data_IF_228228856902
#
_entry.id   IF_228228856902
#
_cell.length_a   1.000
_cell.length_b   1.000
_cell.length_c   1.000
_cell.angle_alpha   90.00
_cell.angle_beta   90.00
_cell.angle_gamma   90.00
#
_symmetry.space_group_name_H-M   'P 1'
#
loop_
_entity.id
_entity.type
_entity.pdbx_description
1 polymer ?
#
# COMPACT_ATOMS: atom_id res chain seq x y z
N UNK A 1 -13.26 -10.78 1.93
CA UNK A 1 -11.81 -11.43 1.91
C UNK A 1 -12.00 -12.97 2.44
N UNK A 2 -11.82 -13.99 1.82
CA UNK A 2 -12.37 -15.55 1.94
C UNK A 2 -11.46 -15.80 2.69
N UNK A 3 -12.04 -16.82 3.90
CA UNK A 3 -10.43 -17.78 4.25
C UNK A 3 -9.61 -18.56 3.26
N UNK A 4 -8.60 -18.17 3.79
CA UNK A 4 -7.17 -19.06 2.60
C UNK A 4 -7.77 -20.39 1.77
N UNK A 5 -8.57 -19.95 0.44
CA UNK A 5 -8.88 -20.72 -0.23
C UNK A 5 -7.29 -21.31 -1.32
N UNK A 6 -6.85 -22.26 -1.36
CA UNK A 6 -5.62 -23.04 -1.98
C UNK A 6 -5.69 -22.91 -3.22
N UNK A 7 -6.07 -21.87 -4.07
CA UNK A 7 -5.88 -21.74 -5.38
C UNK A 7 -4.59 -22.49 -6.28
N UNK A 8 -4.63 -23.53 -6.37
CA UNK A 8 -3.09 -24.57 -6.93
C UNK A 8 -3.02 -24.40 -8.30
N UNK A 9 -3.88 -23.41 -8.98
CA UNK A 9 -3.42 -23.03 -10.56
C UNK A 9 -2.89 -21.53 -10.42
N UNK A 10 -3.41 -21.17 -9.66
CA UNK A 10 -2.72 -19.37 -9.40
C UNK A 10 -1.25 -19.81 -8.25
N UNK A 11 -1.19 -20.42 -7.27
CA UNK A 11 0.16 -20.85 -6.62
C UNK A 11 1.18 -21.08 -7.90
N UNK A 12 0.70 -22.58 -8.56
CA UNK A 12 2.08 -22.46 -9.29
C UNK A 12 2.17 -21.59 -10.58
N UNK A 13 1.33 -20.49 -11.02
CA UNK A 13 1.78 -19.57 -11.65
C UNK A 13 2.36 -18.43 -10.98
N UNK A 14 2.61 -17.94 -9.99
CA UNK A 14 3.32 -17.33 -8.81
C UNK A 14 4.37 -18.52 -8.47
N UNK A 15 4.70 -18.61 -8.40
CA UNK A 15 5.75 -20.10 -7.74
C UNK A 15 6.71 -20.32 -9.74
N UNK A 16 6.40 -19.58 -10.41
CA UNK A 16 7.28 -19.66 -11.60
C UNK A 16 8.05 -18.52 -11.69
N UNK A 17 7.54 -17.66 -11.27
CA UNK A 17 8.01 -16.27 -11.38
C UNK A 17 8.62 -15.96 -9.86
N UNK A 18 8.07 -16.28 -8.82
CA UNK A 18 8.43 -15.56 -7.29
C UNK A 18 9.64 -17.01 -6.70
N UNK A 19 11.11 -17.15 -6.97
CA UNK A 19 11.70 -17.96 -6.74
C UNK A 19 11.83 -18.25 -5.19
N UNK A 20 11.84 -17.17 -4.40
CA UNK A 20 11.59 -16.76 -2.69
C UNK A 20 11.01 -16.62 -1.87
N UNK A 21 10.59 -16.53 -0.55
CA UNK A 21 10.31 -15.75 0.32
C UNK A 21 10.72 -13.85 0.25
N UNK A 22 9.68 -13.28 -0.30
CA UNK A 22 9.27 -11.87 -0.84
C UNK A 22 8.49 -11.14 0.05
N UNK A 23 8.76 -9.67 0.04
CA UNK A 23 8.30 -9.07 0.54
C UNK A 23 7.19 -8.37 -0.58
N UNK A 24 5.97 -7.83 -0.49
CA UNK A 24 5.05 -7.13 -1.69
C UNK A 24 4.55 -6.04 -1.46
N UNK A 25 4.85 -5.09 -2.43
CA UNK A 25 4.19 -3.73 -2.85
C UNK A 25 3.06 -4.21 -3.59
N UNK A 26 2.17 -3.53 -3.17
CA UNK A 26 0.69 -3.30 -3.83
C UNK A 26 0.43 -1.40 -4.45
N UNK A 27 0.31 -1.13 -5.79
CA UNK A 27 0.00 0.20 -5.57
C UNK A 27 0.69 0.34 -7.44
N UNK A 28 0.18 1.57 -7.82
CA UNK A 28 -0.06 2.32 -9.30
C UNK A 28 1.70 3.07 -8.79
N UNK A 29 2.84 2.98 -9.89
CA UNK A 29 3.44 3.55 -10.19
C UNK A 29 3.54 5.23 -11.43
N UNK A 30 2.69 5.96 -10.74
CA UNK A 30 2.50 6.72 -11.50
C UNK A 30 3.49 7.65 -11.71
N UNK A 31 3.63 8.41 -13.28
CA UNK A 31 4.62 8.87 -14.10
C UNK A 31 5.06 10.26 -13.37
N UNK A 32 5.86 10.15 -12.25
CA UNK A 32 7.04 11.50 -11.79
C UNK A 32 8.31 10.83 -11.87
N UNK A 33 9.17 11.65 -11.48
CA UNK A 33 10.26 11.35 -11.65
C UNK A 33 10.69 11.16 -9.87
N UNK A 34 11.78 10.73 -9.58
CA UNK A 34 12.43 9.68 -8.17
C UNK A 34 11.86 10.54 -7.48
N UNK A 35 10.94 10.12 -5.79
CA UNK A 35 10.54 10.19 -4.87
C UNK A 35 9.46 11.67 -4.94
N UNK A 36 8.81 11.66 -6.98
CA UNK A 36 7.69 11.96 -6.75
C UNK A 36 5.98 11.48 -7.22
N UNK A 37 6.48 10.49 -7.17
CA UNK A 37 5.35 9.25 -7.34
C UNK A 37 4.63 9.37 -5.79
N UNK A 38 3.14 9.63 -5.34
CA UNK A 38 2.99 9.25 -4.02
C UNK A 38 3.29 7.65 -3.09
N UNK A 39 2.99 7.48 -4.37
CA UNK A 39 3.76 5.97 -3.17
C UNK A 39 4.84 5.47 -2.96
N UNK A 40 6.20 6.35 -3.49
CA UNK A 40 7.69 6.17 -3.44
C UNK A 40 7.89 5.11 -3.63
N UNK A 41 7.14 4.43 -4.88
CA UNK A 41 7.84 3.60 -5.14
C UNK A 41 9.67 3.30 -5.59
N UNK A 42 9.95 4.17 -6.55
CA UNK A 42 11.46 4.29 -6.74
C UNK A 42 11.92 3.96 -5.36
N UNK A 43 11.84 5.36 -4.47
CA UNK A 43 13.19 5.22 -3.38
C UNK A 43 12.73 3.77 -2.40
N UNK A 44 11.30 3.26 -2.41
CA UNK A 44 10.83 1.82 -1.69
C UNK A 44 11.82 0.77 -2.41
N UNK A 45 12.01 0.87 -3.58
CA UNK A 45 13.07 -0.30 -4.56
C UNK A 45 14.79 0.06 -4.25
N UNK A 46 15.25 1.38 -3.90
CA UNK A 46 16.23 1.81 -3.63
C UNK A 46 16.52 1.34 -1.88
N UNK A 47 15.82 1.74 -1.17
CA UNK A 47 16.69 1.40 -0.39
C UNK A 47 16.02 -0.12 0.32
N UNK A 48 15.13 -0.75 -0.07
CA UNK A 48 15.58 -2.00 -0.12
C UNK A 48 16.44 -2.74 -0.78
N UNK A 49 17.11 -2.39 -2.06
CA UNK A 49 18.32 -2.83 -2.52
C UNK A 49 19.30 -2.25 -1.47
N UNK A 50 19.62 -1.18 -1.17
CA UNK A 50 20.71 -0.67 0.06
C UNK A 50 20.42 -1.95 1.23
N UNK A 51 18.97 -2.02 1.85
CA UNK A 51 19.32 -2.88 2.89
C UNK A 51 19.82 -4.16 2.29
N UNK A 52 19.35 -5.24 2.03
CA UNK A 52 19.40 -6.57 1.02
C UNK A 52 20.29 -6.68 0.21
N UNK A 53 21.05 -6.05 -0.29
CA UNK A 53 22.14 -6.01 -1.47
C UNK A 53 23.44 -6.69 -0.76
N UNK A 54 24.22 -7.59 -1.70
CA UNK A 54 25.30 -8.19 -1.37
C UNK A 54 25.06 -9.87 -0.15
N UNK A 55 24.00 -10.12 -0.14
CA UNK A 55 23.20 -11.04 1.21
C UNK A 55 23.53 -12.21 0.17
N UNK A 56 23.94 -13.32 1.15
CA UNK A 56 24.01 -14.35 0.58
C UNK A 56 22.84 -15.47 0.22
N UNK A 57 21.73 -14.73 1.22
CA UNK A 57 20.07 -15.01 1.04
C UNK A 57 19.09 -13.91 1.29
N UNK A 58 19.01 -12.99 0.00
CA UNK A 58 18.00 -11.83 0.51
C UNK A 58 16.44 -12.09 0.00
N UNK A 59 15.67 -11.29 1.00
CA UNK A 59 14.44 -11.59 0.16
C UNK A 59 14.01 -11.04 -0.36
N UNK A 60 12.84 -11.21 -1.47
CA UNK A 60 12.98 -11.03 -2.69
C UNK A 60 11.91 -9.55 -2.67
N UNK A 61 11.24 -9.01 -4.18
CA UNK A 61 10.65 -7.97 -3.68
C UNK A 61 9.57 -7.96 -5.21
N UNK A 62 8.27 -8.23 -4.88
CA UNK A 62 7.34 -8.53 -5.41
C UNK A 62 6.58 -6.90 -5.30
N UNK A 63 6.31 -6.56 -6.89
CA UNK A 63 6.02 -5.05 -7.17
C UNK A 63 4.70 -5.37 -8.33
N UNK A 64 3.45 -5.30 -7.29
CA UNK A 64 2.45 -6.07 -7.89
C UNK A 64 1.82 -4.36 -8.28
N UNK A 65 2.37 -3.91 -9.41
CA UNK A 65 1.84 -2.83 -10.07
C UNK A 65 1.82 -2.39 -11.35
N UNK A 66 1.07 -0.89 -11.77
CA UNK A 66 1.30 -0.58 -13.26
C UNK A 66 1.49 0.60 -12.88
N UNK A 67 1.54 1.50 -14.23
CA UNK A 67 1.91 3.35 -14.89
C UNK A 67 0.25 3.14 -14.75
N UNK A 68 -0.17 3.50 -15.68
CA UNK A 68 -1.45 3.85 -16.29
C UNK A 68 -2.04 2.90 -16.75
N UNK A 69 -1.69 1.81 -17.72
CA UNK A 69 -2.43 0.47 -17.84
C UNK A 69 -2.15 -0.83 -17.41
N UNK A 70 -2.35 -2.12 -18.22
CA UNK A 70 -1.33 -2.92 -18.24
C UNK A 70 -1.48 -3.49 -19.56
N UNK A 71 -0.61 -2.47 -20.60
CA UNK A 71 -0.49 -2.48 -22.09
C UNK A 71 0.89 -2.80 -21.82
N UNK A 72 1.68 -3.66 -22.74
CA UNK A 72 3.09 -3.46 -22.88
C UNK A 72 3.60 -2.31 -22.94
N UNK A 73 3.73 -1.14 -23.43
CA UNK A 73 4.00 -0.12 -22.89
C UNK A 73 4.39 0.17 -21.67
N UNK A 74 3.38 0.08 -20.95
CA UNK A 74 3.48 0.24 -19.76
C UNK A 74 3.97 -0.47 -19.22
N UNK A 75 4.16 -2.31 -19.44
CA UNK A 75 4.78 -2.94 -18.97
C UNK A 75 6.49 -2.38 -19.04
N UNK A 76 6.81 -2.34 -20.48
CA UNK A 76 8.07 -1.28 -20.60
C UNK A 76 8.62 -0.68 -19.58
N UNK A 77 7.86 0.36 -19.75
CA UNK A 77 7.84 1.53 -19.29
C UNK A 77 8.48 1.76 -17.38
N UNK A 78 7.39 0.52 -16.63
CA UNK A 78 7.83 0.13 -15.24
C UNK A 78 9.05 -0.87 -15.28
N UNK A 79 9.32 -1.29 -16.07
CA UNK A 79 10.78 -1.93 -16.35
C UNK A 79 11.88 -1.19 -16.51
N UNK A 80 11.77 -0.15 -17.10
CA UNK A 80 12.72 1.00 -17.71
C UNK A 80 13.25 1.61 -16.31
N UNK A 81 12.11 1.91 -15.46
CA UNK A 81 12.01 2.70 -13.99
C UNK A 81 13.08 1.78 -12.81
N UNK A 82 12.87 0.57 -12.89
CA UNK A 82 13.37 -0.55 -12.11
C UNK A 82 14.61 -0.53 -12.33
N UNK A 83 15.03 -0.54 -14.00
CA UNK A 83 16.45 -0.37 -14.26
C UNK A 83 16.85 0.50 -13.76
N UNK A 84 16.21 2.07 -14.27
CA UNK A 84 17.35 3.32 -13.83
C UNK A 84 17.57 3.38 -12.38
N UNK A 85 16.55 2.85 -11.13
CA UNK A 85 16.70 2.84 -10.34
C UNK A 85 18.55 1.74 -9.97
N UNK A 86 18.36 0.75 -10.25
CA UNK A 86 19.65 -0.18 -10.31
C UNK A 86 20.57 0.50 -11.13
N UNK A 87 20.88 1.42 -11.91
CA UNK A 87 21.42 1.83 -12.70
C UNK A 87 22.67 3.09 -11.74
N UNK A 88 21.84 3.57 -10.50
CA UNK A 88 22.95 4.62 -9.91
C UNK A 88 23.55 3.59 -8.76
N UNK A 89 23.34 2.20 -8.66
CA UNK A 89 24.23 1.26 -7.94
C UNK A 89 25.33 0.94 -8.52
N UNK A 90 26.52 0.68 -7.89
CA UNK A 90 27.79 0.38 -8.57
C UNK A 90 27.61 -1.17 -9.48
N UNK A 91 28.14 -1.27 -10.32
CA UNK A 91 27.99 -2.45 -11.46
C UNK A 91 28.66 -3.83 -10.55
N UNK A 92 28.96 -3.65 -9.33
CA UNK A 92 29.81 -5.11 -8.78
C UNK A 92 28.75 -5.73 -8.16
N UNK A 93 27.56 -4.61 -7.88
CA UNK A 93 26.79 -5.41 -6.29
C UNK A 93 25.83 -6.14 -6.80
N UNK A 94 25.53 -7.38 -5.98
CA UNK A 94 24.53 -8.19 -5.98
C UNK A 94 23.18 -7.95 -5.85
N UNK A 95 22.36 -7.37 -6.65
CA UNK A 95 20.58 -7.20 -6.63
C UNK A 95 20.41 -8.42 -6.05
N UNK A 96 19.04 -7.87 -4.65
CA UNK A 96 18.26 -8.38 -4.11
C UNK A 96 17.14 -8.96 -5.75
N UNK A 97 16.30 -10.05 -5.35
CA UNK A 97 15.52 -10.34 -6.47
C UNK A 97 14.24 -9.31 -6.67
N UNK A 98 13.87 -8.60 -7.17
CA UNK A 98 12.66 -7.55 -7.75
C UNK A 98 12.10 -8.27 -8.70
N UNK A 99 10.85 -8.97 -8.03
CA UNK A 99 9.89 -9.52 -9.22
C UNK A 99 8.49 -8.60 -9.44
N UNK A 100 8.36 -8.31 -11.32
CA UNK A 100 7.34 -7.34 -11.97
C UNK A 100 5.98 -8.49 -11.75
N UNK A 101 4.70 -8.45 -11.54
CA UNK A 101 3.95 -8.65 -11.53
C UNK A 101 2.86 -7.45 -11.96
N UNK A 102 2.98 -7.35 -13.36
CA UNK A 102 2.13 -6.44 -14.37
C UNK A 102 0.86 -6.65 -14.92
N UNK A 103 0.03 -6.97 -14.48
CA UNK A 103 -1.79 -8.03 -14.75
C UNK A 103 -2.07 -7.33 -13.99
N UNK A 104 -3.43 -7.14 -14.69
CA UNK A 104 -4.76 -7.20 -14.04
C UNK A 104 -4.97 -8.08 -13.28
N UNK A 105 -5.45 -8.23 -12.04
CA UNK A 105 -5.79 -9.41 -10.66
C UNK A 105 -7.06 -9.16 -10.84
N UNK A 106 -8.28 -10.19 -11.18
CA UNK A 106 -9.11 -10.18 -9.85
C UNK A 106 -9.36 -10.07 -8.31
N UNK A 107 -10.39 -9.70 -7.98
CA UNK A 107 -10.32 -9.57 -6.24
C UNK A 107 -9.55 -10.66 -5.67
N UNK A 108 -10.36 -11.72 -5.77
CA UNK A 108 -9.56 -13.34 -5.61
C UNK A 108 -8.16 -13.92 -5.81
N UNK A 109 -7.94 -13.62 -7.07
CA UNK A 109 -6.35 -13.34 -7.45
C UNK A 109 -5.21 -12.31 -6.47
N UNK A 110 -5.95 -10.99 -5.92
CA UNK A 110 -5.14 -10.27 -5.59
C UNK A 110 -5.16 -11.35 -3.61
N UNK A 111 -6.53 -11.54 -3.57
CA UNK A 111 -6.56 -12.10 -2.36
C UNK A 111 -5.72 -13.51 -1.85
N UNK A 112 -5.64 -14.25 -3.43
CA UNK A 112 -4.87 -15.56 -3.11
C UNK A 112 -3.20 -14.96 -3.08
N UNK A 113 -3.16 -14.29 -4.00
CA UNK A 113 -1.42 -12.88 -3.46
C UNK A 113 -1.37 -12.32 -2.10
N UNK A 114 -2.39 -11.98 -1.40
CA UNK A 114 -2.06 -11.77 0.10
C UNK A 114 -1.46 -12.56 0.50
N UNK A 115 -2.04 -14.33 0.79
CA UNK A 115 -2.26 -15.52 0.92
C UNK A 115 -0.96 -16.36 0.69
N UNK A 116 -0.57 -15.76 -0.19
CA UNK A 116 0.65 -16.89 -0.82
C UNK A 116 1.70 -17.21 0.10
N UNK A 117 2.32 -18.48 0.06
CA UNK A 117 3.51 -18.79 1.42
C UNK A 117 4.51 -18.39 0.83
N UNK A 118 4.89 -17.33 0.12
CA UNK A 118 6.48 -16.90 -0.46
C UNK A 118 5.82 -15.17 -0.18
N UNK A 119 4.77 -14.57 0.19
CA UNK A 119 4.68 -13.27 0.53
C UNK A 119 4.50 -13.55 2.10
N UNK A 120 6.28 -12.58 2.34
CA UNK A 120 6.46 -12.54 4.28
C UNK A 120 5.65 -11.16 4.67
N UNK A 121 5.37 -10.41 3.97
CA UNK A 121 4.63 -9.29 4.24
C UNK A 121 4.42 -8.14 3.06
N UNK A 122 3.56 -7.19 3.70
CA UNK A 122 2.88 -6.30 2.71
C UNK A 122 3.95 -4.86 3.09
N UNK A 123 4.74 -3.99 2.25
CA UNK A 123 5.46 -2.92 2.27
C UNK A 123 4.90 -1.78 1.60
N UNK A 124 5.45 -0.27 2.27
CA UNK A 124 5.03 0.63 1.44
C UNK A 124 5.68 1.69 2.11
N UNK A 125 5.81 2.71 1.73
CA UNK A 125 6.64 3.80 1.99
C UNK A 125 5.82 5.30 1.45
N UNK A 126 4.80 4.99 0.85
CA UNK A 126 4.05 5.91 0.53
C UNK A 126 3.82 7.69 1.23
N UNK A 127 3.93 8.49 0.17
CA UNK A 127 3.67 9.77 1.31
C UNK A 127 2.46 9.83 2.21
N UNK A 128 1.73 9.61 1.60
CA UNK A 128 0.49 9.39 2.27
C UNK A 128 -1.09 8.55 1.46
N UNK A 129 -1.72 8.95 2.56
CA UNK A 129 -3.33 7.49 1.73
C UNK A 129 -4.68 8.44 2.35
N UNK A 130 -5.44 8.26 1.89
CA UNK A 130 -6.70 8.97 1.84
C UNK A 130 -7.35 7.68 3.12
N UNK A 131 -6.95 6.13 2.82
CA UNK A 131 -7.45 5.19 3.82
C UNK A 131 -6.56 4.21 3.28
N UNK A 132 -6.09 3.50 2.33
CA UNK A 132 -4.68 2.36 1.95
C UNK A 132 -5.51 1.44 2.07
N UNK A 133 -6.16 0.64 0.81
CA UNK A 133 -7.18 -0.01 0.93
C UNK A 133 -6.06 -1.21 0.54
N UNK A 134 -5.33 -1.47 0.08
CA UNK A 134 -4.50 -2.46 -0.11
C UNK A 134 -3.67 -2.92 1.37
N UNK A 135 -3.20 -2.24 2.16
CA UNK A 135 -3.16 -1.95 3.81
C UNK A 135 -4.11 -3.16 4.17
N UNK A 136 -5.08 -2.52 4.41
CA UNK A 136 -6.44 -3.45 5.08
C UNK A 136 -6.61 -4.62 4.64
N UNK A 137 -7.07 -4.57 3.33
CA UNK A 137 -7.00 -5.56 2.09
C UNK A 137 -5.89 -7.30 3.03
N UNK A 138 -4.36 -6.75 3.06
CA UNK A 138 -3.55 -7.35 3.70
C UNK A 138 -3.54 -7.63 4.88
N UNK A 139 -4.08 -6.95 5.81
CA UNK A 139 -4.18 -7.08 6.98
C UNK A 139 -5.47 -8.57 7.79
N UNK A 140 -6.34 -7.93 6.20
CA UNK A 140 -7.57 -9.13 6.38
C UNK A 140 -7.08 -10.38 6.06
N UNK A 141 -5.79 -10.90 5.98
CA UNK A 141 -5.78 -11.82 5.40
C UNK A 141 -3.86 -12.45 6.27
N UNK A 142 -3.99 -11.45 7.29
CA UNK A 142 -3.48 -11.87 8.28
C UNK A 142 -1.94 -11.39 7.86
N UNK A 143 -1.12 -10.81 7.40
CA UNK A 143 -0.45 -10.46 6.41
C UNK A 143 0.27 -9.35 7.40
N UNK A 144 1.82 -9.76 7.57
CA UNK A 144 2.15 -8.32 8.28
C UNK A 144 2.61 -7.48 7.46
N UNK A 145 2.34 -5.86 7.96
CA UNK A 145 2.66 -4.68 7.37
C UNK A 145 3.23 -3.75 8.26
N UNK A 146 4.35 -3.28 6.62
CA UNK A 146 5.45 -2.35 7.02
C UNK A 146 5.17 -1.03 6.06
N UNK A 147 4.92 0.18 7.42
CA UNK A 147 4.16 0.88 6.54
C UNK A 147 4.48 2.30 6.82
N UNK A 148 4.60 3.50 6.42
CA UNK A 148 4.92 4.84 6.89
C UNK A 148 4.28 5.38 8.04
N UNK A 149 4.96 6.06 9.27
CA UNK A 149 3.90 6.16 10.34
C UNK A 149 2.75 7.58 10.31
N UNK A 150 2.46 7.60 9.34
CA UNK A 150 1.27 8.76 8.61
C UNK A 150 0.17 8.70 7.64
N UNK A 151 -1.13 9.32 8.25
CA UNK A 151 -2.11 9.21 7.63
C UNK A 151 -3.64 8.11 7.60
N UNK A 152 -4.42 8.09 6.87
CA UNK A 152 -5.26 7.63 7.17
C UNK A 152 -5.34 6.12 7.05
N UNK A 153 -4.37 5.32 6.55
CA UNK A 153 -4.37 3.80 7.09
C UNK A 153 -3.45 3.84 8.88
N UNK A 154 -3.40 4.65 8.96
CA UNK A 154 -3.16 4.16 10.75
C UNK A 154 -4.79 4.11 11.58
N UNK A 155 -5.71 4.38 10.98
CA UNK A 155 -6.99 4.22 11.22
C UNK A 155 -7.18 2.50 11.62
N UNK A 156 -6.57 2.09 10.77
CA UNK A 156 -6.44 0.42 10.93
C UNK A 156 -5.06 -0.31 10.90
N UNK A 157 -3.99 0.17 10.88
CA UNK A 157 -2.37 0.11 11.51
C UNK A 157 -2.23 0.38 12.91
N UNK A 158 -2.60 0.13 14.18
CA UNK A 158 -1.51 0.43 15.46
C UNK A 158 -0.75 0.13 15.21
N UNK A 159 0.24 1.24 15.85
CA UNK A 159 1.48 0.81 16.17
C UNK A 159 2.67 -0.53 16.95
N UNK A 160 1.34 -0.83 18.07
CA UNK A 160 1.79 -2.13 18.81
C UNK A 160 1.38 -3.45 17.84
N UNK A 161 1.20 -3.33 16.58
CA UNK A 161 0.65 -4.48 15.55
C UNK A 161 1.45 -4.19 14.27
N UNK A 162 1.70 -2.95 14.21
CA UNK A 162 2.09 -2.75 12.37
C UNK A 162 3.35 -2.33 12.65
N UNK A 163 4.32 -2.89 11.63
CA UNK A 163 5.75 -2.20 11.20
C UNK A 163 5.44 -0.68 10.97
N UNK A 164 5.70 0.60 11.69
CA UNK A 164 5.39 1.88 11.20
C UNK A 164 6.51 2.47 11.57
N UNK A 165 6.90 3.12 10.06
CA UNK A 165 8.23 3.78 9.43
C UNK A 165 8.07 4.98 10.21
N UNK A 166 8.90 5.52 11.23
CA UNK A 166 9.43 7.28 11.04
C UNK A 166 9.51 8.24 9.98
N UNK A 167 9.29 8.98 10.19
CA UNK A 167 9.95 10.75 9.00
C UNK A 167 9.55 11.88 9.42
N UNK A 168 9.56 12.50 8.03
CA UNK A 168 9.12 14.11 8.50
C UNK A 168 7.88 14.40 7.49
N UNK A 169 6.99 15.41 7.63
CA UNK A 169 6.23 15.73 6.44
C UNK A 169 7.50 16.95 5.63
N UNK A 170 7.58 16.99 4.70
CA UNK A 170 8.04 18.00 3.96
C UNK A 170 6.86 18.33 3.34
N UNK A 171 7.47 19.70 2.48
CA UNK A 171 6.57 20.98 1.36
C UNK A 171 6.02 19.80 0.63
N UNK A 172 5.67 19.67 -0.84
CA UNK A 172 5.73 18.91 -2.05
C UNK A 172 6.48 19.79 -3.01
N UNK A 173 7.19 18.80 -3.59
CA UNK A 173 7.89 19.41 -4.79
C UNK A 173 7.40 20.06 -5.59
N UNK A 174 7.57 21.39 -6.08
CA UNK A 174 6.91 21.84 -7.02
C UNK A 174 6.09 21.17 -8.85
N UNK A 175 6.79 20.34 -9.24
CA UNK A 175 7.08 19.62 -10.10
C UNK A 175 5.84 18.55 -9.78
N UNK A 176 4.86 18.21 -8.98
CA UNK A 176 4.13 16.93 -8.35
C UNK A 176 2.78 17.85 -8.06
N UNK A 177 2.75 19.17 -8.11
CA UNK A 177 1.64 20.14 -8.22
C UNK A 177 0.79 20.11 -9.26
N UNK A 178 -0.47 20.06 -8.38
CA UNK A 178 -1.67 19.79 -9.37
C UNK A 178 -2.64 20.46 -9.18
N UNK A 179 -3.10 21.64 -10.46
CA UNK A 179 -3.68 22.48 -10.08
C UNK A 179 -5.29 21.44 -9.29
N UNK A 180 -6.06 22.40 -8.17
CA UNK A 180 -7.27 21.74 -7.31
C UNK A 180 -6.86 20.54 -6.78
N UNK A 181 -5.77 19.49 -7.31
CA UNK A 181 -5.30 18.27 -6.41
C UNK A 181 -4.35 18.34 -5.89
N UNK A 182 -3.21 18.95 -5.93
CA UNK A 182 -1.88 18.51 -5.27
C UNK A 182 -1.57 20.14 -5.26
N UNK A 183 -2.21 20.72 -4.11
CA UNK A 183 -1.52 22.31 -3.78
C UNK A 183 -0.58 22.91 -3.57
N UNK A 184 0.08 23.91 -4.07
CA UNK A 184 1.77 24.07 -4.00
C UNK A 184 1.78 23.99 -2.20
N UNK A 185 0.68 24.48 -1.09
CA UNK A 185 0.87 24.32 0.51
C UNK A 185 1.04 23.12 0.63
N UNK A 186 0.51 21.64 0.17
CA UNK A 186 0.53 20.29 0.78
C UNK A 186 1.99 20.12 1.29
N UNK A 187 1.76 18.96 2.03
CA UNK A 187 2.99 18.05 2.91
C UNK A 187 2.93 17.12 2.56
N UNK A 188 3.98 16.26 1.77
CA UNK A 188 4.34 15.17 2.19
C UNK A 188 5.28 14.76 2.61
N UNK A 189 4.45 13.17 3.81
CA UNK A 189 5.13 12.40 4.52
C UNK A 189 6.47 11.51 3.76
N UNK A 190 7.71 12.13 4.21
CA UNK A 190 8.83 11.42 3.85
C UNK A 190 9.46 10.66 5.01
N UNK A 191 9.66 8.96 4.96
CA UNK A 191 9.92 8.33 5.40
C UNK A 191 11.63 8.22 5.42
N UNK A 192 12.18 8.13 7.17
CA UNK A 192 13.11 8.43 7.30
C UNK A 192 14.44 7.24 7.02
N UNK A 193 15.44 7.28 6.31
CA UNK A 193 15.93 6.40 5.25
C UNK A 193 16.46 5.14 6.43
N UNK A 194 17.25 5.98 7.30
CA UNK A 194 17.67 4.59 8.79
C UNK A 194 16.67 3.67 8.81
N UNK A 195 15.45 4.77 9.88
CA UNK A 195 14.26 3.90 10.39
C UNK A 195 14.07 2.52 9.31
N UNK A 196 14.10 3.24 7.72
CA UNK A 196 13.42 1.93 7.08
C UNK A 196 14.32 0.71 7.10
N UNK A 197 15.75 1.30 6.84
CA UNK A 197 16.54 -0.10 6.70
C UNK A 197 16.90 -0.69 7.92
N UNK A 198 16.62 -0.06 9.50
CA UNK A 198 16.43 -1.29 10.58
C UNK A 198 15.32 -1.99 10.56
N UNK A 199 13.95 -1.13 10.06
CA UNK A 199 12.51 -2.20 9.88
C UNK A 199 12.80 -3.05 9.14
N UNK A 200 13.31 -2.83 7.54
CA UNK A 200 13.24 -3.94 6.85
C UNK A 200 14.38 -4.86 7.35
N UNK A 201 15.15 -4.98 8.21
CA UNK A 201 16.20 -5.54 8.84
C UNK A 201 15.22 -6.62 9.98
N UNK A 202 14.79 -6.01 10.60
CA UNK A 202 13.81 -6.37 11.93
C UNK A 202 12.84 -7.08 11.30
N UNK A 203 11.80 -6.85 9.94
CA UNK A 203 11.22 -7.30 9.44
C UNK A 203 11.17 -9.00 8.97
N UNK A 204 12.51 -8.62 8.37
CA UNK A 204 12.64 -9.91 7.71
C UNK A 204 13.60 -10.62 8.58
N UNK A 205 14.69 -10.50 9.27
CA UNK A 205 15.60 -11.85 9.83
C UNK A 205 15.43 -12.17 11.34
N UNK A 206 15.07 -10.61 12.25
CA UNK A 206 14.65 -10.89 13.43
C UNK A 206 13.67 -11.10 14.00
N UNK A 207 13.02 -11.17 13.38
CA UNK A 207 11.10 -10.65 14.11
C UNK A 207 10.48 -11.38 13.27
N UNK A 208 10.44 -12.45 12.31
CA UNK A 208 9.74 -12.87 11.26
C UNK A 208 8.39 -13.46 12.21
N UNK A 209 8.75 -14.30 13.52
CA UNK A 209 7.63 -15.05 13.99
C UNK A 209 6.83 -14.25 14.99
N UNK A 210 7.62 -13.19 15.41
CA UNK A 210 6.49 -11.87 15.94
C UNK A 210 5.68 -11.10 15.16
N UNK A 211 6.28 -10.37 14.00
CA UNK A 211 5.63 -9.96 12.88
C UNK A 211 4.16 -11.04 12.43
N UNK A 212 4.58 -12.27 12.59
CA UNK A 212 3.22 -12.87 11.42
C UNK A 212 2.16 -12.98 12.86
N UNK A 213 2.76 -13.24 14.31
CA UNK A 213 1.88 -13.28 15.25
C UNK A 213 1.11 -12.03 15.00
N UNK A 214 1.63 -11.05 15.27
CA UNK A 214 0.87 -9.59 15.23
C UNK A 214 0.20 -9.23 13.67
N UNK A 215 0.66 -9.97 12.73
CA UNK A 215 -0.24 -9.57 11.71
C UNK A 215 -1.44 -10.75 11.63
N UNK A 216 -1.50 -11.81 12.55
CA UNK A 216 -2.78 -12.58 12.98
C UNK A 216 -3.48 -12.19 13.65
N UNK A 217 -3.17 -11.70 15.21
CA UNK A 217 -3.91 -10.92 15.88
C UNK A 217 -4.54 -9.02 15.22
N UNK A 218 -4.05 -8.54 14.07
CA UNK A 218 -4.39 -7.41 13.51
C UNK A 218 -5.76 -7.67 12.83
N UNK A 219 -5.13 -9.43 11.98
CA UNK A 219 -6.70 -9.55 10.92
C UNK A 219 -7.41 -9.72 12.20
N UNK A 220 -7.84 -10.27 12.90
CA UNK A 220 -8.98 -10.57 14.03
C UNK A 220 -9.20 -8.99 14.27
N UNK A 221 -8.52 -7.92 14.92
CA UNK A 221 -8.99 -6.94 15.24
C UNK A 221 -9.84 -6.23 13.78
N UNK A 222 -9.49 -6.18 12.73
CA UNK A 222 -9.74 -5.63 11.36
C UNK A 222 -11.04 -6.20 10.57
N UNK A 223 -11.40 -7.68 11.08
CA UNK A 223 -12.38 -8.16 10.65
C UNK A 223 -13.32 -8.14 11.62
N UNK A 224 -13.00 -7.58 12.87
CA UNK A 224 -14.14 -7.23 13.40
C UNK A 224 -15.05 -5.98 13.46
N UNK A 225 -13.53 -5.07 13.05
CA UNK A 225 -13.62 -3.36 13.22
C UNK A 225 -14.42 -2.98 11.63
N UNK A 226 -14.28 -3.74 10.79
CA UNK A 226 -13.92 -2.96 8.91
C UNK A 226 -14.59 -3.67 8.27
N UNK A 227 -15.28 -5.39 8.85
CA UNK A 227 -15.95 -5.65 7.70
C UNK A 227 -17.23 -4.78 6.99
N UNK A 228 -17.78 -5.51 6.24
CA UNK A 228 -19.05 -5.04 5.64
C UNK A 228 -20.10 -4.73 6.66
N UNK A 229 -20.39 -5.48 7.12
CA UNK A 229 -21.42 -5.47 8.59
C UNK A 229 -20.96 -4.54 9.21
N UNK A 230 -19.26 -4.74 10.25
CA UNK A 230 -19.60 -3.85 11.57
C UNK A 230 -19.35 -2.15 10.46
N UNK A 231 -19.07 -1.95 9.48
CA UNK A 231 -18.73 -0.50 8.24
C UNK A 231 -20.51 -0.48 8.38
N UNK A 232 -21.64 -0.95 7.70
CA UNK A 232 -22.60 -0.46 7.71
C UNK A 232 -23.65 -0.42 9.13
N UNK A 233 -23.28 -1.19 9.81
CA UNK A 233 -23.71 -1.00 10.81
C UNK A 233 -23.42 0.74 11.88
N UNK A 234 -21.73 0.68 11.66
CA UNK A 234 -21.19 2.08 12.17
C UNK A 234 -22.07 3.26 11.39
N UNK A 235 -22.76 3.39 10.06
CA UNK A 235 -23.24 3.73 8.82
C UNK A 235 -24.75 4.31 9.33
N UNK A 236 -25.00 3.16 9.74
CA UNK A 236 -26.45 3.18 9.89
C UNK A 236 -26.87 4.06 11.32
N UNK A 237 -25.79 3.60 12.22
CA UNK A 237 -26.01 4.34 13.55
C UNK A 237 -25.56 5.97 13.55
N UNK A 238 -24.79 6.16 12.34
CA UNK A 238 -24.45 7.69 12.18
C UNK A 238 -25.82 8.36 12.06
N UNK A 239 -26.46 7.95 10.53
CA UNK A 239 -27.78 8.59 9.91
C UNK A 239 -28.87 8.21 10.96
N UNK A 240 -29.13 7.48 12.17
CA UNK A 240 -29.89 7.64 13.18
C UNK A 240 -29.50 8.63 14.35
N UNK A 241 -28.59 8.96 14.34
CA UNK A 241 -27.84 10.05 15.00
C UNK A 241 -28.56 11.72 14.36
N UNK A 242 -28.13 11.36 13.27
CA UNK A 242 -28.33 12.49 12.20
C UNK A 242 -29.53 13.01 11.94
N UNK A 243 -31.17 11.49 12.57
CA UNK A 243 -31.89 12.28 11.34
C UNK A 243 -32.89 12.99 12.07
N UNK A 244 -32.51 13.05 13.17
CA UNK A 244 -32.82 14.31 14.33
C UNK A 244 -32.93 15.87 13.79
N UNK A 245 -31.13 15.44 13.48
CA UNK A 245 -30.47 17.10 13.20
C UNK A 245 -30.78 17.41 12.13
N UNK A 246 -31.28 16.61 11.18
CA UNK A 246 -31.82 16.94 9.49
C UNK A 246 -32.69 18.33 9.39
N UNK A 247 -32.43 19.19 9.54
CA UNK A 247 -33.89 20.18 9.47
C UNK A 247 -34.92 20.11 8.26
N UNK A 248 -35.76 20.08 8.96
CA UNK A 248 -37.14 20.04 8.56
C UNK A 248 -37.08 20.63 7.08
N UNK A 249 -37.57 19.90 6.09
CA UNK A 249 -37.49 20.70 5.03
C UNK A 249 -38.15 22.10 5.14
N UNK A 250 -37.68 23.54 4.68
CA UNK A 250 -37.79 24.35 4.72
C UNK A 250 -39.43 24.51 3.79
N UNK A 251 -40.56 25.00 4.01
CA UNK A 251 -41.65 25.04 3.41
C UNK A 251 -41.07 26.80 2.38
N UNK A 252 -40.98 26.12 0.80
CA UNK A 252 -40.75 26.88 0.41
C UNK A 252 -42.36 27.84 -0.13
N UNK A 253 -42.16 29.06 0.34
CA UNK A 253 -43.17 29.83 -0.40
C UNK A 253 -42.80 30.56 -1.86
N UNK A 254 -43.42 29.89 -2.61
CA UNK A 254 -43.37 30.02 -3.67
C UNK A 254 -44.00 31.66 -3.69
N UNK A 255 -44.03 32.37 -4.57
CA UNK A 255 -43.89 34.03 -4.93
C UNK A 255 -45.87 33.83 -5.77
N UNK A 256 -46.66 34.45 -5.45
CA UNK A 256 -47.72 34.19 -5.72
C UNK A 256 -47.75 34.91 -7.43
N UNK A 257 -48.04 34.33 -7.88
CA UNK A 257 -47.63 35.09 -9.43
C UNK A 257 -48.83 36.22 -9.33
N UNK A 258 -48.62 37.08 -9.63
CA UNK A 258 -49.57 38.59 -9.98
C UNK A 258 -49.71 38.36 -11.78
N UNK A 259 -51.25 37.91 -11.91
CA UNK A 259 -51.89 38.28 -13.22
C UNK A 259 -51.89 39.78 -13.50
N UNK A 260 -51.08 40.46 -14.55
CA UNK A 260 -50.89 41.75 -15.17
C UNK A 260 -52.45 41.77 -16.01
#
# INVERSE_FOLDING_TARGET
IAKKQKDKTFENKINKIVKRPSFLFVGQWTHAGFGNDRKDIARTVKLFIETFANKTDPPGLILKTNGATYSRLDYVDIKNRIKSVKAAFPQDIKFPPIYLLHASMSEQDINNLYNHDKVLGLITLTHGEGYGRPMLEASFAGLPILATNYSGHLDFLPTDKSCLVGGELVKVPDEVVWENIIVPESQWFVADELDVYEKFRSFYNENTSKWKRLGTELSEENRTKYSLDAMTDKLVNIFKKLKDQIAKPMKIKLPKLETL
#
